data_IF_189986160874
#
_entry.id   IF_189986160874
#
_cell.length_a   1.000
_cell.length_b   1.000
_cell.length_c   1.000
_cell.angle_alpha   90.00
_cell.angle_beta   90.00
_cell.angle_gamma   90.00
#
_symmetry.space_group_name_H-M   'P 1'
#
loop_
_entity.id
_entity.type
_entity.pdbx_description
1 polymer ?
#
# COMPACT_ATOMS: atom_id res chain seq x y z
N UNK A 1 -12.61 26.04 22.73
CA UNK A 1 -11.23 24.95 22.86
C UNK A 1 -11.71 24.14 22.75
N UNK A 2 -13.40 23.16 23.03
CA UNK A 2 -14.40 22.49 23.21
C UNK A 2 -15.26 21.95 22.11
N UNK A 3 -15.10 22.26 20.63
CA UNK A 3 -15.81 22.09 19.94
C UNK A 3 -14.72 21.35 18.52
N UNK A 4 -13.45 21.75 18.55
CA UNK A 4 -12.49 21.35 18.33
C UNK A 4 -11.81 19.79 18.88
N UNK A 5 -12.09 19.84 19.60
CA UNK A 5 -11.55 18.31 20.49
C UNK A 5 -12.63 17.05 19.89
N UNK A 6 -14.10 17.91 19.93
CA UNK A 6 -15.14 16.69 19.76
C UNK A 6 -15.14 16.55 18.11
N UNK A 7 -15.15 17.46 17.35
CA UNK A 7 -14.66 17.12 15.88
C UNK A 7 -13.30 16.06 15.76
N UNK A 8 -12.42 16.55 16.48
CA UNK A 8 -11.29 15.15 16.25
C UNK A 8 -11.51 13.88 16.61
N UNK A 9 -12.29 13.45 17.99
CA UNK A 9 -12.90 12.23 18.31
C UNK A 9 -13.85 11.71 17.50
N UNK A 10 -14.56 13.07 16.73
CA UNK A 10 -15.47 12.06 15.64
C UNK A 10 -14.67 11.61 14.17
N UNK A 11 -14.29 12.45 14.35
CA UNK A 11 -13.26 11.97 12.89
C UNK A 11 -12.54 10.68 13.33
N UNK A 12 -11.57 10.27 14.18
CA UNK A 12 -10.96 9.22 14.29
C UNK A 12 -11.98 8.16 14.90
N UNK A 13 -13.42 8.59 15.77
CA UNK A 13 -14.30 7.41 15.35
C UNK A 13 -14.83 6.84 13.90
N UNK A 14 -14.98 7.90 13.32
CA UNK A 14 -15.44 7.21 11.69
C UNK A 14 -14.10 6.72 11.24
N UNK A 15 -13.10 6.89 11.15
CA UNK A 15 -11.81 6.24 11.05
C UNK A 15 -11.65 5.15 11.40
N UNK A 16 -11.99 4.72 12.73
CA UNK A 16 -11.68 3.42 13.04
C UNK A 16 -12.66 2.39 13.13
N UNK A 17 -14.13 2.66 12.68
CA UNK A 17 -15.05 2.22 12.29
C UNK A 17 -15.16 1.97 10.14
N UNK A 18 -14.41 2.80 9.89
CA UNK A 18 -13.94 3.07 8.15
C UNK A 18 -12.87 1.27 8.29
N UNK A 19 -12.37 1.23 9.31
CA UNK A 19 -10.74 0.35 9.57
C UNK A 19 -11.56 -1.06 9.81
N UNK A 20 -12.51 -1.04 10.86
CA UNK A 20 -13.38 -2.35 10.70
C UNK A 20 -14.46 -3.31 9.75
N UNK A 21 -14.70 -2.01 9.01
CA UNK A 21 -15.76 -2.36 7.77
C UNK A 21 -14.29 -2.74 6.69
N UNK A 22 -13.34 -2.38 6.54
CA UNK A 22 -12.53 -3.13 5.37
C UNK A 22 -12.18 -4.64 5.74
N UNK A 23 -11.83 -4.58 7.05
CA UNK A 23 -11.39 -6.00 7.64
C UNK A 23 -12.59 -7.15 7.37
N UNK A 24 -13.61 -6.41 7.93
CA UNK A 24 -15.03 -7.22 7.65
C UNK A 24 -15.41 -7.52 6.18
N UNK A 25 -14.94 -6.67 5.73
CA UNK A 25 -15.50 -7.04 3.30
C UNK A 25 -13.92 -7.72 3.22
N UNK A 26 -13.00 -8.17 3.64
CA UNK A 26 -11.70 -8.70 3.17
C UNK A 26 -12.70 -10.72 3.95
N UNK A 27 -13.16 -10.65 5.33
CA UNK A 27 -13.68 -11.63 5.46
C UNK A 27 -14.62 -12.06 4.89
N UNK A 28 -15.60 -11.14 4.70
CA UNK A 28 -16.77 -11.22 3.29
C UNK A 28 -16.64 -11.99 1.98
N UNK A 29 -15.59 -11.60 1.22
CA UNK A 29 -14.67 -11.87 -0.20
C UNK A 29 -14.19 -13.25 0.32
N UNK A 30 -13.68 -13.34 1.39
CA UNK A 30 -13.01 -14.39 1.65
C UNK A 30 -13.66 -16.00 2.07
N UNK A 31 -15.00 -15.73 2.33
CA UNK A 31 -16.12 -16.43 2.46
C UNK A 31 -17.29 -16.96 1.69
N UNK A 32 -17.06 -15.70 0.51
CA UNK A 32 -17.82 -15.78 -1.00
C UNK A 32 -16.67 -16.52 -1.69
N UNK A 33 -16.06 -16.14 -2.21
CA UNK A 33 -15.16 -17.12 -2.74
C UNK A 33 -14.34 -18.29 -2.35
N UNK A 34 -14.33 -19.35 -2.72
CA UNK A 34 -13.89 -20.04 -2.85
C UNK A 34 -12.89 -20.50 -4.08
N UNK A 35 -11.71 -20.13 -4.45
CA UNK A 35 -11.24 -20.44 -5.51
C UNK A 35 -11.31 -21.71 -6.14
N UNK A 36 -11.45 -22.19 -7.11
CA UNK A 36 -10.96 -23.54 -7.62
C UNK A 36 -9.79 -23.81 -8.00
N UNK A 37 -9.02 -22.97 -7.69
CA UNK A 37 -7.57 -23.03 -8.37
C UNK A 37 -6.64 -22.05 -7.76
N UNK A 38 -5.34 -22.73 -8.01
CA UNK A 38 -4.36 -21.38 -7.56
C UNK A 38 -3.78 -20.50 -8.57
N UNK A 39 -3.95 -18.86 -8.28
CA UNK A 39 -3.87 -18.49 -9.01
C UNK A 39 -2.41 -17.04 -8.57
N UNK A 40 -1.38 -16.93 -9.35
CA UNK A 40 -0.55 -15.95 -8.72
C UNK A 40 -0.81 -14.33 -9.09
N UNK A 41 -0.55 -13.70 -8.10
CA UNK A 41 -0.36 -12.25 -9.14
C UNK A 41 0.84 -11.89 -8.18
N UNK A 42 1.20 -10.58 -8.57
CA UNK A 42 2.23 -9.80 -8.14
C UNK A 42 1.79 -8.66 -7.31
N UNK A 43 2.01 -7.98 -6.12
CA UNK A 43 1.82 -7.31 -5.66
C UNK A 43 3.09 -6.00 -5.35
N UNK A 44 2.81 -4.84 -6.41
CA UNK A 44 4.22 -4.21 -6.23
C UNK A 44 3.65 -2.89 -5.13
N UNK A 45 4.66 -2.44 -4.44
CA UNK A 45 4.15 -1.89 -3.04
C UNK A 45 5.46 -0.68 -3.22
N UNK A 46 5.03 0.52 -3.58
CA UNK A 46 5.26 1.51 -3.95
C UNK A 46 5.31 2.46 -2.39
N UNK A 47 6.57 2.77 -1.78
CA UNK A 47 6.25 3.31 -0.14
C UNK A 47 7.22 3.93 -0.06
N UNK A 48 7.04 5.41 0.20
CA UNK A 48 7.87 6.83 0.26
C UNK A 48 7.94 7.27 1.95
N UNK A 49 7.66 8.49 2.09
CA UNK A 49 7.43 9.26 3.66
C UNK A 49 6.29 9.54 3.44
N UNK A 50 5.52 10.25 2.23
CA UNK A 50 4.49 11.23 2.01
C UNK A 50 3.43 10.16 1.43
N UNK A 51 3.78 8.84 0.91
CA UNK A 51 2.47 7.96 0.06
C UNK A 51 2.91 7.09 0.26
N UNK A 52 2.08 5.71 0.31
CA UNK A 52 2.28 4.52 0.26
C UNK A 52 1.27 3.84 -0.80
N UNK A 53 1.65 3.23 -1.99
CA UNK A 53 0.84 2.89 -3.28
C UNK A 53 0.88 1.75 -3.04
N UNK A 54 -0.07 0.91 -3.66
CA UNK A 54 0.10 -0.59 -3.76
C UNK A 54 -0.45 -1.07 -5.39
N UNK A 55 -0.03 -1.54 -5.82
CA UNK A 55 -0.60 -2.12 -7.48
C UNK A 55 -0.98 -3.62 -7.41
N UNK A 56 -1.58 -4.36 -7.25
CA UNK A 56 -1.81 -6.13 -7.19
C UNK A 56 -1.98 -5.69 -9.45
N UNK A 57 -1.01 -6.79 -9.76
CA UNK A 57 -1.01 -7.36 -11.31
C UNK A 57 -1.46 -8.89 -11.42
N UNK A 58 -1.46 -9.43 -12.62
CA UNK A 58 -1.25 -10.43 -12.90
C UNK A 58 0.47 -10.78 -12.94
N UNK A 59 0.68 -12.58 -12.91
CA UNK A 59 2.39 -12.80 -12.41
C UNK A 59 2.89 -12.28 -13.82
N UNK A 60 2.20 -11.76 -15.21
CA UNK A 60 2.82 -11.21 -16.64
C UNK A 60 3.10 -9.55 -16.03
N UNK A 61 2.24 -8.79 -15.21
CA UNK A 61 2.01 -7.76 -15.01
C UNK A 61 1.51 -7.01 -16.41
N UNK A 62 0.77 -7.60 -16.62
CA UNK A 62 -0.30 -6.99 -18.22
C UNK A 62 -1.71 -6.63 -18.01
N UNK A 63 -1.93 -7.46 -16.50
CA UNK A 63 -3.40 -6.85 -16.20
C UNK A 63 -3.04 -6.45 -14.85
N UNK A 64 -3.77 -4.91 -14.56
CA UNK A 64 -3.79 -4.31 -12.79
C UNK A 64 -5.24 -4.92 -12.59
N UNK A 65 -5.28 -6.12 -11.20
CA UNK A 65 -6.16 -6.48 -10.37
C UNK A 65 -6.58 -5.67 -10.04
N UNK A 66 -5.97 -4.77 -8.93
CA UNK A 66 -6.69 -3.74 -7.71
C UNK A 66 -5.49 -2.63 -7.92
N UNK A 67 -5.72 -1.70 -7.19
CA UNK A 67 -5.30 -0.19 -6.78
C UNK A 67 -5.79 0.12 -5.63
N UNK A 68 -4.23 0.61 -4.86
CA UNK A 68 -4.77 1.49 -3.55
C UNK A 68 -3.47 1.88 -3.12
N UNK A 69 -3.72 2.96 -2.41
CA UNK A 69 -2.51 4.27 -1.79
C UNK A 69 -3.17 4.74 -0.51
N UNK A 70 -2.73 5.46 0.25
CA UNK A 70 -2.54 6.21 1.44
C UNK A 70 -3.70 7.40 1.27
N UNK A 71 -3.64 7.86 0.23
CA UNK A 71 -4.35 9.26 -0.15
C UNK A 71 -5.38 8.83 -1.00
N UNK A 72 -6.00 7.31 -0.89
CA UNK A 72 -7.38 6.54 -1.26
C UNK A 72 -8.17 6.90 0.35
N UNK A 73 -7.62 6.39 1.40
CA UNK A 73 -7.67 6.14 2.60
C UNK A 73 -8.17 7.26 3.27
N UNK A 74 -7.43 7.94 3.43
CA UNK A 74 -7.54 9.33 4.37
C UNK A 74 -7.20 10.45 3.35
N UNK A 75 -7.97 11.48 4.29
CA UNK A 75 -7.78 13.23 3.58
C UNK A 75 -6.92 13.87 4.12
N UNK A 76 -6.19 13.95 5.07
CA UNK A 76 -4.83 14.71 5.27
C UNK A 76 -3.41 14.09 4.36
N UNK A 77 -3.10 14.72 4.03
CA UNK A 77 -1.68 14.49 2.66
C UNK A 77 -0.76 14.40 4.12
N UNK A 78 -0.74 14.92 4.93
CA UNK A 78 0.36 14.43 5.87
C UNK A 78 0.29 13.17 6.22
N UNK A 79 -0.66 12.13 6.64
CA UNK A 79 -1.26 11.21 6.82
C UNK A 79 -1.38 9.75 5.62
N UNK A 80 -0.89 10.26 4.69
CA UNK A 80 -1.20 9.36 3.23
C UNK A 80 0.30 8.34 3.51
N UNK A 81 1.24 8.68 4.02
CA UNK A 81 2.55 7.77 4.16
C UNK A 81 2.36 7.25 5.86
N UNK A 82 1.66 6.92 6.33
CA UNK A 82 1.42 6.66 7.78
C UNK A 82 1.48 4.98 7.29
N UNK A 83 1.74 4.13 8.64
CA UNK A 83 1.57 2.66 8.70
C UNK A 83 0.32 2.83 8.44
N UNK A 84 -1.10 3.11 9.04
CA UNK A 84 -2.32 2.94 8.93
C UNK A 84 -2.57 3.03 7.71
N UNK A 85 -2.70 4.41 7.21
CA UNK A 85 -3.12 4.53 6.00
C UNK A 85 -2.97 3.32 4.69
N UNK A 86 -1.64 2.85 5.19
CA UNK A 86 -0.88 1.85 4.16
C UNK A 86 -1.95 0.50 4.51
N UNK A 87 -1.87 0.08 5.93
CA UNK A 87 -2.40 -0.77 6.11
C UNK A 87 -3.63 -1.23 5.44
N UNK A 88 -4.60 0.01 5.18
CA UNK A 88 -6.57 -0.18 5.43
C UNK A 88 -6.29 -0.22 3.32
N UNK A 89 -5.11 0.79 2.88
CA UNK A 89 -4.93 0.17 1.32
C UNK A 89 -4.93 -0.62 0.74
N UNK A 90 -3.85 -1.67 1.91
CA UNK A 90 -3.97 -2.55 1.52
C UNK A 90 -4.80 -4.13 1.64
N UNK A 91 -5.65 -3.99 2.83
CA UNK A 91 -7.27 -4.86 3.11
C UNK A 91 -8.18 -4.04 1.59
N UNK A 92 -8.08 -2.74 1.29
CA UNK A 92 -8.90 -2.71 0.31
C UNK A 92 -8.70 -3.23 -0.95
N UNK A 93 -7.35 -3.38 -1.14
CA UNK A 93 -6.56 -4.20 -2.34
C UNK A 93 -6.80 -5.64 -2.07
N UNK A 94 -6.80 -6.07 -1.45
CA UNK A 94 -6.73 -7.17 -0.83
C UNK A 94 -8.31 -7.84 -0.94
N UNK A 95 -9.50 -7.31 -1.17
CA UNK A 95 -10.97 -7.76 -0.92
C UNK A 95 -11.19 -7.83 -2.55
N UNK A 96 -10.55 -6.39 -2.99
CA UNK A 96 -11.11 -7.05 -4.29
C UNK A 96 -9.66 -8.27 -5.11
N UNK A 97 -8.76 -8.37 -5.08
CA UNK A 97 -8.10 -10.01 -5.18
C UNK A 97 -8.55 -10.60 -4.87
N UNK A 98 -9.15 -10.68 -3.87
CA UNK A 98 -10.03 -12.40 -3.14
C UNK A 98 -11.13 -12.31 -4.08
N UNK A 99 -12.08 -11.36 -4.86
CA UNK A 99 -13.44 -11.41 -4.99
C UNK A 99 -12.64 -11.83 -6.59
N UNK A 100 -11.54 -11.25 -7.14
CA UNK A 100 -11.10 -12.08 -8.56
C UNK A 100 -10.18 -13.38 -8.52
N UNK A 101 -10.13 -14.18 -7.61
CA UNK A 101 -9.91 -14.88 -7.31
C UNK A 101 -8.70 -15.62 -7.21
N UNK A 102 -7.09 -14.29 -6.90
CA UNK A 102 -6.10 -14.32 -6.36
C UNK A 102 -5.80 -15.10 -5.26
N UNK A 103 -5.07 -15.88 -4.84
CA UNK A 103 -4.47 -16.83 -3.97
C UNK A 103 -3.14 -16.83 -3.18
N UNK A 104 -2.42 -16.76 -4.34
CA UNK A 104 -1.02 -16.42 -4.30
C UNK A 104 -0.46 -15.16 -4.68
N UNK A 105 0.39 -14.47 -3.46
CA UNK A 105 1.21 -13.26 -4.34
C UNK A 105 2.38 -13.18 -4.12
N UNK A 106 3.73 -12.66 -4.29
CA UNK A 106 4.37 -11.98 -5.07
C UNK A 106 4.54 -10.66 -4.71
N UNK A 107 5.32 -10.44 -3.88
CA UNK A 107 5.43 -8.88 -3.41
C UNK A 107 6.91 -7.93 -3.62
N UNK A 108 7.23 -7.31 -3.96
CA UNK A 108 8.20 -6.44 -4.65
C UNK A 108 7.77 -4.89 -3.89
N UNK A 109 8.68 -4.86 -2.81
CA UNK A 109 8.92 -3.45 -2.49
C UNK A 109 9.55 -2.26 -3.41
N UNK A 110 9.34 -1.10 -3.20
CA UNK A 110 9.94 -0.24 -4.12
C UNK A 110 10.17 1.10 -2.87
N UNK A 111 11.13 1.52 -2.93
CA UNK A 111 11.56 3.20 -2.60
C UNK A 111 11.70 4.23 -3.69
N UNK A 112 11.78 5.22 -3.41
CA UNK A 112 12.26 6.28 -4.48
C UNK A 112 13.18 6.14 -5.19
N UNK A 113 14.38 5.48 -4.50
CA UNK A 113 15.53 4.98 -5.34
C UNK A 113 16.34 5.85 -5.90
N UNK A 114 17.55 6.11 -6.43
CA UNK A 114 17.86 7.03 -7.49
C UNK A 114 18.71 8.27 -6.57
N UNK A 115 18.45 9.77 -6.66
CA UNK A 115 18.76 10.72 -5.78
C UNK A 115 17.39 10.65 -4.83
N UNK A 116 16.81 9.82 -4.33
CA UNK A 116 15.73 9.68 -3.34
C UNK A 116 15.82 8.90 -2.33
N UNK A 117 15.08 8.81 -1.15
CA UNK A 117 14.99 7.85 -0.10
C UNK A 117 15.44 6.48 -0.70
N UNK A 118 16.46 5.63 -0.34
CA UNK A 118 16.82 4.40 -0.42
C UNK A 118 16.35 3.26 0.08
N UNK A 119 15.54 3.33 1.07
CA UNK A 119 15.13 2.75 2.31
C UNK A 119 13.42 2.71 1.26
N UNK A 120 12.55 2.18 1.62
CA UNK A 120 11.03 2.18 1.52
C UNK A 120 10.33 2.76 2.99
N UNK A 121 9.40 3.61 2.94
CA UNK A 121 8.65 3.96 3.16
C UNK A 121 7.84 3.77 4.68
N UNK A 122 7.33 3.80 5.72
CA UNK A 122 7.01 3.16 6.67
C UNK A 122 5.76 2.39 6.76
N UNK A 123 5.27 2.78 6.63
CA UNK A 123 3.80 1.78 5.17
C UNK A 123 4.27 0.64 4.56
N UNK A 124 5.56 0.28 4.23
CA UNK A 124 5.73 -0.80 3.24
C UNK A 124 5.60 -2.18 4.04
N UNK A 125 6.43 -1.80 5.44
CA UNK A 125 6.06 -3.44 6.62
C UNK A 125 4.87 -3.58 6.78
N UNK A 126 3.58 -2.40 7.06
CA UNK A 126 2.11 -2.70 7.29
C UNK A 126 1.33 -3.13 6.34
N UNK A 127 1.80 -3.15 5.04
CA UNK A 127 1.40 -3.19 3.53
C UNK A 127 1.62 -4.94 3.77
N UNK A 128 2.50 -5.62 3.81
CA UNK A 128 3.03 -6.71 3.68
C UNK A 128 2.47 -7.67 4.82
N UNK A 129 2.01 -6.90 6.35
CA UNK A 129 1.67 -7.43 7.44
C UNK A 129 -0.12 -8.07 6.96
N UNK A 130 -0.11 -6.63 6.87
CA UNK A 130 -1.88 -6.55 6.09
C UNK A 130 -1.84 -7.90 5.05
N UNK A 131 -1.29 -7.94 4.16
CA UNK A 131 -1.76 -8.65 2.89
C UNK A 131 -1.35 -10.51 3.39
N UNK A 132 -0.50 -10.34 4.59
CA UNK A 132 -0.22 -11.47 5.13
C UNK A 132 -1.43 -11.79 5.86
N UNK A 133 -2.11 -11.33 6.84
CA UNK A 133 -3.51 -11.37 7.38
C UNK A 133 -4.65 -11.42 6.71
N UNK A 134 -4.44 -10.88 5.52
CA UNK A 134 -5.87 -11.12 4.43
C UNK A 134 -5.98 -12.35 3.75
N UNK A 135 -5.04 -13.31 4.55
CA UNK A 135 -5.11 -15.05 4.06
C UNK A 135 -4.60 -15.24 2.59
N UNK A 136 -3.74 -14.37 1.95
CA UNK A 136 -3.19 -14.63 0.40
C UNK A 136 -1.65 -15.16 1.31
N UNK A 137 -1.65 -16.97 0.20
CA UNK A 137 -0.52 -17.14 0.47
C UNK A 137 0.73 -16.31 -0.49
N UNK A 138 1.97 -15.70 0.49
CA UNK A 138 3.34 -15.04 0.10
C UNK A 138 3.90 -16.21 -0.16
N UNK A 139 4.75 -15.50 -1.72
CA UNK A 139 5.60 -16.44 -1.91
C UNK A 139 6.67 -15.66 -1.72
N UNK A 140 7.25 -14.85 -2.42
CA UNK A 140 8.86 -13.93 -2.52
C UNK A 140 8.52 -12.56 -2.09
N UNK A 141 9.15 -12.32 -1.60
CA UNK A 141 9.49 -10.72 -0.80
C UNK A 141 10.40 -10.20 -1.56
N UNK A 142 10.48 -9.18 -2.25
CA UNK A 142 11.67 -8.78 -3.07
C UNK A 142 11.68 -7.46 -3.03
N UNK A 143 12.84 -7.06 -2.43
CA UNK A 143 13.28 -5.60 -2.78
C UNK A 143 14.14 -4.47 -4.31
N UNK A 144 12.93 -4.14 -4.61
CA UNK A 144 13.51 -3.74 -6.29
C UNK A 144 13.68 -2.26 -6.56
N UNK A 145 14.24 -2.24 -5.06
CA UNK A 145 14.57 -0.40 -5.09
C UNK A 145 15.95 -0.12 -6.18
N UNK A 146 15.20 0.98 -7.23
CA UNK A 146 16.27 1.36 -8.05
C UNK A 146 17.40 2.10 -7.36
N UNK A 147 18.56 0.98 -7.13
CA UNK A 147 19.91 1.75 -6.79
C UNK A 147 20.94 1.66 -8.21
N UNK A 148 21.24 3.16 -8.62
CA UNK A 148 22.39 3.20 -9.74
C UNK A 148 23.84 2.79 -8.92
N UNK A 149 24.56 2.35 -9.63
CA UNK A 149 25.77 2.00 -9.96
C UNK A 149 26.77 3.28 -9.79
N UNK A 150 26.55 3.96 -9.88
CA UNK A 150 27.34 5.66 -9.77
C UNK A 150 26.17 6.55 -9.44
N UNK A 151 26.92 7.59 -9.31
CA UNK A 151 25.88 8.60 -8.96
C UNK A 151 25.96 9.78 -9.87
N UNK A 152 24.51 9.75 -10.58
CA UNK A 152 24.13 11.02 -11.80
C UNK A 152 24.26 12.38 -10.74
N UNK A 153 24.26 13.70 -11.75
CA UNK A 153 23.92 14.56 -11.09
C UNK A 153 22.26 14.75 -10.36
N UNK A 154 23.07 15.62 -9.13
CA UNK A 154 21.52 15.64 -8.44
C UNK A 154 20.81 16.73 -9.24
N UNK A 155 19.61 16.99 -9.40
CA UNK A 155 18.14 18.43 -10.12
C UNK A 155 18.76 19.44 -9.45
N UNK A 156 19.11 20.22 -10.27
CA UNK A 156 18.78 21.50 -9.67
C UNK A 156 20.14 22.72 -10.16
N UNK A 157 21.06 21.89 -10.57
CA UNK A 157 22.24 22.42 -10.74
C UNK A 157 22.95 23.17 -9.86
N UNK A 158 24.26 23.55 -10.00
CA UNK A 158 25.06 23.91 -9.47
C UNK A 158 24.62 25.17 -8.22
N UNK A 159 23.76 26.11 -8.66
CA UNK A 159 23.18 27.38 -7.81
C UNK A 159 22.34 26.51 -7.00
N UNK A 160 21.67 25.55 -7.25
CA UNK A 160 20.30 25.24 -6.66
C UNK A 160 19.23 25.73 -7.18
N UNK A 161 18.12 25.63 -6.63
CA UNK A 161 16.55 26.31 -6.83
C UNK A 161 16.62 27.87 -6.34
N UNK A 162 17.04 28.78 -7.01
CA UNK A 162 16.52 30.35 -5.97
C UNK A 162 15.18 30.06 -5.62
N UNK A 163 14.72 30.08 -4.83
CA UNK A 163 13.36 30.26 -4.00
C UNK A 163 13.19 32.10 -4.48
#
# INVERSE_FOLDING_TARGET
MGEKKKKATKEVKQEEAAAVSYEEKVAEAAEKYKPKGVRWGVAHVYSSKNDTIITLTDLTGAETIAVGSGGMIVKADREEGSPYAAMQAAYKVAAEAIEKGITHINIKIRAPGGHGAKTPGPGAQAVVRALARSGFKIGSIEDVTPIPTDTTRRPGGRRGRRV
#
